data_IF_984215834883
#
_entry.id   IF_984215834883
#
_cell.length_a   1.000
_cell.length_b   1.000
_cell.length_c   1.000
_cell.angle_alpha   90.00
_cell.angle_beta   90.00
_cell.angle_gamma   90.00
#
_symmetry.space_group_name_H-M   'P 1'
#
loop_
_entity.id
_entity.type
_entity.pdbx_description
1 polymer ?
#
# COMPACT_ATOMS: atom_id res chain seq x y z
N UNK A 1 3.49 -11.33 18.94
CA UNK A 1 4.78 -10.83 18.07
C UNK A 1 4.74 -9.37 17.96
N UNK A 2 5.19 -8.41 17.57
CA UNK A 2 4.38 -6.85 17.43
C UNK A 2 5.50 -6.96 16.00
N UNK A 3 4.26 -6.81 14.72
CA UNK A 3 4.51 -6.76 13.60
C UNK A 3 5.39 -5.60 13.38
N UNK A 4 5.63 -5.56 11.40
CA UNK A 4 6.21 -4.62 11.17
C UNK A 4 5.14 -3.57 9.93
N UNK A 5 5.63 -2.80 10.27
CA UNK A 5 5.22 -1.36 8.73
C UNK A 5 6.27 -1.48 7.47
N UNK A 6 5.91 -1.60 6.56
CA UNK A 6 6.51 -1.92 5.18
C UNK A 6 5.97 -0.83 4.21
N UNK A 7 6.70 0.61 3.86
CA UNK A 7 6.33 1.37 3.49
C UNK A 7 6.55 1.55 1.62
N UNK A 8 6.48 1.48 0.62
CA UNK A 8 6.04 1.55 -0.47
C UNK A 8 7.08 2.72 -0.93
N UNK A 9 7.93 3.02 -1.00
CA UNK A 9 8.56 4.45 -1.28
C UNK A 9 9.39 4.89 -2.15
N UNK A 10 9.64 3.76 -3.25
CA UNK A 10 10.61 3.43 -4.48
C UNK A 10 9.87 4.28 -5.76
N UNK A 11 8.59 4.51 -5.91
CA UNK A 11 7.85 5.40 -6.87
C UNK A 11 7.82 6.54 -6.64
N UNK A 12 8.84 6.91 -5.68
CA UNK A 12 8.63 9.00 -5.73
C UNK A 12 9.37 9.75 -6.87
N UNK A 13 8.89 10.10 -7.47
CA UNK A 13 9.28 11.45 -7.64
C UNK A 13 9.37 11.76 -9.56
N UNK A 14 8.85 10.59 -9.94
CA UNK A 14 8.97 10.54 -11.43
C UNK A 14 8.09 12.24 -12.13
N UNK A 15 6.83 12.43 -11.68
CA UNK A 15 6.03 13.25 -11.62
C UNK A 15 5.60 14.40 -11.46
N UNK A 16 6.26 14.91 -10.50
CA UNK A 16 6.95 16.36 -10.14
C UNK A 16 8.15 16.65 -9.62
N UNK A 17 8.95 16.80 -9.88
CA UNK A 17 10.54 16.55 -10.34
C UNK A 17 10.93 17.16 -8.92
N UNK A 18 10.46 16.00 -8.24
CA UNK A 18 10.97 16.37 -6.72
C UNK A 18 10.27 15.05 -5.91
N UNK A 19 10.69 15.06 -4.13
CA UNK A 19 9.75 14.05 -3.24
C UNK A 19 8.82 14.30 -3.00
N UNK A 20 7.62 13.99 -3.61
CA UNK A 20 6.33 14.69 -3.22
C UNK A 20 5.93 13.86 -1.79
N UNK A 21 6.31 13.19 -1.29
CA UNK A 21 6.47 12.29 -0.13
C UNK A 21 7.06 13.21 0.74
N UNK A 22 7.48 14.38 0.86
CA UNK A 22 8.14 15.70 1.65
C UNK A 22 7.41 16.73 1.64
N UNK A 23 6.14 16.33 1.05
CA UNK A 23 5.35 17.96 0.85
C UNK A 23 4.57 17.80 2.48
N UNK A 24 4.56 18.85 3.13
CA UNK A 24 4.13 19.03 4.53
C UNK A 24 2.90 19.50 4.23
N UNK A 25 1.82 18.30 4.80
CA UNK A 25 -0.10 18.64 4.95
C UNK A 25 0.00 19.22 6.04
N UNK A 26 0.91 18.55 7.19
CA UNK A 26 0.25 18.58 8.44
C UNK A 26 1.21 20.21 9.23
N UNK A 27 0.49 20.79 10.26
CA UNK A 27 0.98 22.16 10.66
C UNK A 27 2.21 22.42 10.95
N UNK A 28 2.78 21.07 11.38
CA UNK A 28 4.46 21.06 11.37
C UNK A 28 5.10 20.95 10.67
N UNK A 29 4.59 20.64 9.17
CA UNK A 29 4.96 20.01 8.05
C UNK A 29 5.05 18.41 7.90
N UNK A 30 4.21 17.82 9.04
CA UNK A 30 4.03 16.46 8.97
C UNK A 30 3.23 16.20 7.55
N UNK A 31 4.52 15.05 6.86
CA UNK A 31 3.63 14.34 5.33
C UNK A 31 2.70 13.40 6.01
N UNK A 32 2.18 13.01 4.93
CA UNK A 32 0.75 11.56 4.99
C UNK A 32 1.67 10.69 5.78
N UNK A 33 2.72 10.31 5.15
CA UNK A 33 3.33 8.90 6.05
C UNK A 33 4.02 9.55 7.36
N UNK A 34 4.02 10.19 7.91
CA UNK A 34 4.18 10.21 9.45
C UNK A 34 2.96 10.16 9.88
N UNK A 35 1.67 10.31 9.76
CA UNK A 35 0.79 9.83 10.25
C UNK A 35 0.43 8.40 10.26
N UNK A 36 0.76 7.99 8.94
CA UNK A 36 0.50 6.54 9.03
C UNK A 36 1.76 6.26 9.54
N UNK A 37 2.60 6.25 10.24
CA UNK A 37 3.73 5.59 11.03
C UNK A 37 3.18 6.15 12.29
N UNK A 38 2.29 7.29 12.95
CA UNK A 38 1.85 7.63 14.02
C UNK A 38 1.27 6.70 14.52
N UNK A 39 0.01 6.22 13.47
CA UNK A 39 -1.14 5.53 13.53
C UNK A 39 -0.56 3.95 13.67
N UNK A 40 0.24 3.61 13.11
CA UNK A 40 1.58 2.27 12.95
C UNK A 40 1.70 1.80 14.64
N UNK A 41 2.38 3.09 15.09
CA UNK A 41 2.83 3.12 16.52
C UNK A 41 1.77 2.50 17.27
N UNK A 42 0.88 3.29 17.44
CA UNK A 42 0.01 3.26 18.02
C UNK A 42 -1.01 2.24 18.23
N UNK A 43 -1.22 1.42 17.42
CA UNK A 43 -1.83 0.38 16.83
C UNK A 43 -0.76 -1.34 17.37
N UNK A 44 0.45 -0.79 17.64
CA UNK A 44 1.39 -1.85 18.22
C UNK A 44 2.33 -2.05 17.16
N UNK A 45 2.26 -1.67 16.25
CA UNK A 45 3.72 -1.87 15.06
C UNK A 45 4.49 -1.86 15.83
N UNK A 46 5.62 -2.57 15.83
CA UNK A 46 7.57 -2.68 16.25
C UNK A 46 8.45 -2.67 15.93
N UNK A 47 8.34 -1.78 14.63
CA UNK A 47 9.30 -2.03 13.32
C UNK A 47 8.89 -0.95 11.94
N UNK A 48 9.74 -0.16 11.36
CA UNK A 48 8.84 0.56 9.92
C UNK A 48 10.03 -0.20 9.52
N UNK A 49 9.83 -0.29 8.09
CA UNK A 49 10.66 -0.68 7.16
C UNK A 49 10.27 0.49 5.89
N UNK A 50 11.21 0.84 4.94
CA UNK A 50 11.09 1.71 4.12
C UNK A 50 11.63 0.73 3.04
N UNK A 51 11.04 0.60 1.68
CA UNK A 51 11.39 0.51 0.33
C UNK A 51 11.53 1.74 -0.24
N UNK A 52 12.85 2.38 -0.58
CA UNK A 52 13.34 3.43 -1.63
C UNK A 52 14.23 3.18 -2.51
N UNK A 53 14.85 4.46 -3.47
CA UNK A 53 15.58 3.96 -4.39
C UNK A 53 17.24 4.54 -3.46
N UNK A 54 17.87 4.09 -3.70
CA UNK A 54 19.29 4.17 -3.47
C UNK A 54 19.73 5.29 -3.76
N UNK A 55 19.24 6.01 -4.74
CA UNK A 55 19.58 7.61 -4.86
C UNK A 55 18.93 8.72 -3.84
N UNK A 56 18.29 8.20 -3.42
CA UNK A 56 17.74 9.34 -2.42
C UNK A 56 17.52 8.70 -0.84
N UNK A 57 19.30 8.12 -0.64
CA UNK A 57 19.21 7.23 0.76
C UNK A 57 19.54 8.59 1.34
N UNK A 58 20.39 9.34 1.16
CA UNK A 58 21.05 10.45 1.91
C UNK A 58 19.72 11.36 2.21
N UNK A 59 19.43 11.97 1.52
CA UNK A 59 18.08 13.17 1.65
C UNK A 59 17.17 12.26 3.02
N UNK A 60 16.82 10.76 2.81
CA UNK A 60 15.63 10.60 3.13
C UNK A 60 16.43 9.96 4.73
N UNK A 61 17.31 9.81 4.64
CA UNK A 61 17.92 9.81 6.19
C UNK A 61 18.36 10.89 6.71
N UNK A 62 18.26 12.26 6.31
CA UNK A 62 18.64 13.29 6.81
C UNK A 62 17.28 14.07 7.15
N UNK A 63 16.44 13.58 6.54
CA UNK A 63 15.26 14.68 6.33
C UNK A 63 13.89 13.88 7.15
N UNK A 64 14.05 11.95 6.86
CA UNK A 64 12.81 11.83 7.39
C UNK A 64 13.16 10.91 8.42
N UNK A 65 14.25 10.04 8.45
CA UNK A 65 14.13 9.44 9.14
C UNK A 65 14.80 9.90 10.99
N UNK A 66 15.30 10.84 10.93
CA UNK A 66 15.37 11.52 12.19
C UNK A 66 14.22 12.30 13.02
N UNK A 67 13.24 11.97 11.96
CA UNK A 67 11.38 12.23 12.96
C UNK A 67 11.32 11.20 13.94
N UNK A 68 11.87 10.02 13.66
CA UNK A 68 11.45 9.09 14.44
C UNK A 68 12.59 8.48 15.50
N UNK A 69 13.55 8.73 15.51
CA UNK A 69 14.69 8.37 16.19
C UNK A 69 13.52 8.26 17.59
N UNK A 70 13.92 7.27 18.46
CA UNK A 70 13.53 7.07 20.00
C UNK A 70 12.04 6.74 19.69
N UNK A 71 11.04 6.78 19.08
CA UNK A 71 9.90 6.45 18.71
C UNK A 71 9.27 5.26 18.07
N UNK A 72 10.30 4.58 16.97
CA UNK A 72 10.27 3.09 16.74
C UNK A 72 11.98 2.68 16.15
N UNK A 73 12.00 1.75 15.80
CA UNK A 73 13.26 1.16 15.31
C UNK A 73 12.82 1.34 13.54
N UNK A 74 13.58 1.62 12.54
CA UNK A 74 13.34 2.04 11.37
C UNK A 74 15.03 1.89 10.31
N UNK A 75 14.46 0.72 9.13
CA UNK A 75 14.99 0.34 8.21
C UNK A 75 14.38 0.86 7.01
N UNK A 76 16.00 0.59 6.23
CA UNK A 76 15.63 1.10 4.30
C UNK A 76 16.49 -0.52 3.70
N UNK A 77 15.10 -0.79 3.06
CA UNK A 77 15.47 -1.66 1.97
C UNK A 77 15.65 -0.70 0.72
N UNK A 78 16.43 -1.15 -0.56
CA UNK A 78 16.21 -0.13 -1.98
C UNK A 78 15.96 -1.48 -2.90
N UNK A 79 14.96 -0.65 -3.62
CA UNK A 79 14.37 -1.10 -4.89
C UNK A 79 15.44 -0.38 -6.14
N UNK A 80 15.68 -1.54 -7.02
CA UNK A 80 16.84 -1.10 -8.06
C UNK A 80 15.99 -2.60 -9.68
N UNK A 81 16.32 -1.63 -10.60
CA UNK A 81 15.95 -2.83 -11.56
C UNK A 81 16.63 -3.61 -12.15
N UNK A 82 17.81 -3.83 -11.43
CA UNK A 82 18.76 -4.67 -11.34
C UNK A 82 18.71 -5.91 -10.25
N UNK A 83 17.99 -5.43 -9.41
CA UNK A 83 17.75 -6.49 -8.12
C UNK A 83 16.56 -7.93 -8.71
N UNK A 84 17.28 -8.35 -9.84
CA UNK A 84 16.55 -9.31 -10.11
C UNK A 84 16.99 -10.82 -9.47
N UNK A 85 16.34 -12.27 -9.70
CA UNK A 85 16.54 -13.46 -9.46
C UNK A 85 18.23 -13.96 -10.11
N UNK A 86 18.67 -14.97 -9.55
CA UNK A 86 19.99 -15.42 -10.63
C UNK A 86 19.13 -15.53 -11.60
N UNK A 87 20.23 -15.44 -13.18
CA UNK A 87 19.98 -16.27 -14.15
C UNK A 87 18.55 -15.10 -15.26
N UNK A 88 18.13 -13.54 -14.47
CA UNK A 88 17.60 -12.85 -15.37
C UNK A 88 18.60 -11.43 -15.54
N UNK A 89 18.38 -10.92 -16.53
CA UNK A 89 18.72 -9.56 -16.39
C UNK A 89 18.35 -8.16 -17.28
N UNK A 90 17.81 -7.30 -16.55
CA UNK A 90 17.36 -6.23 -16.96
C UNK A 90 17.28 -5.72 -18.15
N UNK A 91 16.26 -5.62 -18.82
CA UNK A 91 16.21 -5.08 -20.33
C UNK A 91 17.13 -3.24 -20.13
N UNK A 92 17.93 -3.78 -21.06
CA UNK A 92 18.62 -1.90 -21.46
C UNK A 92 18.08 -0.70 -20.89
N UNK A 93 17.15 -0.71 -21.96
CA UNK A 93 15.86 0.27 -22.10
C UNK A 93 14.92 0.21 -20.99
N UNK A 94 14.79 -0.63 -20.02
CA UNK A 94 13.93 -0.45 -19.25
C UNK A 94 14.24 0.53 -18.18
N UNK A 95 13.17 1.67 -17.41
CA UNK A 95 13.14 2.60 -16.70
C UNK A 95 12.46 2.47 -15.86
N UNK A 96 10.91 1.48 -16.11
CA UNK A 96 10.00 1.47 -14.99
C UNK A 96 10.24 0.56 -14.10
N UNK A 97 10.55 0.94 -12.51
CA UNK A 97 10.08 -0.20 -11.85
C UNK A 97 9.54 -1.39 -11.77
N UNK A 98 10.10 -2.97 -11.23
CA UNK A 98 9.12 -3.81 -11.53
C UNK A 98 7.51 -4.01 -10.94
N UNK A 99 7.37 -3.44 -10.41
CA UNK A 99 6.23 -3.00 -9.72
C UNK A 99 6.32 -3.29 -7.87
N UNK A 100 5.00 -2.95 -7.42
CA UNK A 100 4.82 -3.34 -5.88
C UNK A 100 4.84 -4.34 -5.53
N UNK A 101 4.97 -5.60 -5.50
CA UNK A 101 5.57 -6.74 -5.33
C UNK A 101 6.99 -7.39 -5.48
N UNK A 102 7.88 -6.18 -6.27
CA UNK A 102 9.21 -6.58 -6.49
C UNK A 102 9.65 -5.56 -5.50
N UNK A 103 8.86 -4.54 -4.95
CA UNK A 103 9.42 -3.28 -4.14
C UNK A 103 8.74 -4.25 -2.46
N UNK A 104 7.95 -5.08 -2.50
CA UNK A 104 8.17 -6.06 -0.72
C UNK A 104 9.53 -6.35 -0.91
N UNK A 105 9.33 -7.50 -2.05
CA UNK A 105 10.83 -8.63 -1.90
C UNK A 105 12.18 -7.90 -1.95
N UNK A 106 12.43 -6.55 -1.94
CA UNK A 106 13.34 -6.02 -1.36
C UNK A 106 13.56 -5.86 0.16
N UNK A 107 12.36 -6.19 1.38
CA UNK A 107 12.60 -6.32 2.03
C UNK A 107 12.54 -7.90 3.20
N UNK A 108 12.90 -8.52 1.88
CA UNK A 108 12.76 -10.26 2.56
C UNK A 108 13.74 -10.73 3.58
N UNK A 109 15.22 -9.81 3.43
CA UNK A 109 16.05 -10.18 4.46
C UNK A 109 16.02 -9.36 5.92
N UNK A 110 15.14 -8.33 5.85
CA UNK A 110 14.77 -7.63 7.06
C UNK A 110 14.00 -7.77 7.99
N UNK A 111 12.52 -8.17 7.20
CA UNK A 111 11.29 -8.55 7.93
C UNK A 111 11.61 -10.04 8.04
N UNK A 112 11.32 -10.40 9.63
CA UNK A 112 11.37 -11.80 9.68
C UNK A 112 9.54 -12.06 10.49
N UNK A 113 9.24 -11.03 10.91
CA UNK A 113 7.89 -11.45 11.52
C UNK A 113 6.59 -11.24 10.73
N UNK A 114 5.41 -11.40 10.86
CA UNK A 114 4.35 -10.92 10.09
C UNK A 114 4.15 -8.85 9.92
N UNK A 115 4.27 -8.57 8.56
CA UNK A 115 3.92 -7.25 8.27
C UNK A 115 3.08 -7.33 7.93
N UNK A 116 2.69 -5.39 7.59
CA UNK A 116 1.71 -4.83 6.72
C UNK A 116 2.28 -3.72 5.83
N UNK A 117 1.99 -3.90 4.53
CA UNK A 117 2.13 -3.02 3.27
C UNK A 117 1.30 -1.95 3.30
N UNK A 118 1.82 -0.50 2.92
CA UNK A 118 1.63 0.44 2.52
C UNK A 118 1.64 1.39 1.31
N UNK A 119 1.26 1.77 0.94
CA UNK A 119 1.79 3.23 0.50
C UNK A 119 2.24 4.79 1.18
N UNK A 120 3.49 5.02 0.32
CA UNK A 120 3.89 6.17 1.91
C UNK A 120 2.88 7.33 0.95
N UNK A 121 2.20 7.78 -0.22
CA UNK A 121 1.50 8.82 -0.35
C UNK A 121 -0.29 8.58 0.24
N UNK A 122 -0.47 7.51 0.47
CA UNK A 122 -2.00 7.59 0.93
C UNK A 122 -1.71 7.59 2.48
N UNK A 123 -3.11 8.44 2.43
CA UNK A 123 -3.59 8.23 4.00
C UNK A 123 -4.99 7.41 4.74
N UNK A 124 -4.35 6.29 5.35
CA UNK A 124 -5.06 5.16 5.85
C UNK A 124 -6.38 5.78 6.98
N UNK A 125 -5.93 6.11 8.05
CA UNK A 125 -6.43 6.93 9.03
C UNK A 125 -6.57 5.57 10.16
N UNK A 126 -6.39 5.93 11.24
CA UNK A 126 -6.49 4.94 12.48
C UNK A 126 -7.08 3.89 12.34
N UNK A 127 -8.67 3.90 12.34
CA UNK A 127 -9.24 2.13 12.48
C UNK A 127 -8.59 1.16 11.43
N UNK A 128 -8.05 1.80 11.05
CA UNK A 128 -7.39 0.61 9.30
C UNK A 128 -5.96 -0.08 10.22
N UNK A 129 -5.35 0.83 10.58
CA UNK A 129 -4.31 0.60 11.49
C UNK A 129 -4.25 -0.29 12.48
N UNK A 130 -5.69 -0.35 13.06
CA UNK A 130 -5.64 -0.92 14.29
C UNK A 130 -6.16 -2.23 14.14
N UNK A 131 -7.28 -2.41 12.81
CA UNK A 131 -7.65 -3.72 12.24
C UNK A 131 -7.02 -4.72 12.12
N UNK A 132 -6.00 -4.41 10.75
CA UNK A 132 -4.80 -4.81 10.70
C UNK A 132 -3.64 -5.14 11.25
N UNK A 133 -3.12 -4.19 12.56
CA UNK A 133 -2.43 -4.61 13.86
C UNK A 133 -2.60 -5.49 14.67
N UNK A 134 -4.09 -5.41 14.84
CA UNK A 134 -4.86 -6.62 15.74
C UNK A 134 -4.41 -7.95 14.87
N UNK A 135 -4.94 -7.73 13.60
CA UNK A 135 -5.02 -9.35 12.91
C UNK A 135 -4.13 -9.14 13.42
N UNK A 136 -2.09 -9.04 12.78
CA UNK A 136 -1.38 -9.61 12.49
C UNK A 136 -0.60 -9.91 13.64
N UNK A 137 -1.04 -9.54 14.92
CA UNK A 137 -0.51 -9.57 15.97
C UNK A 137 -1.23 -10.63 16.92
N UNK A 138 -2.75 -10.94 17.03
CA UNK A 138 -3.21 -12.09 16.92
C UNK A 138 -2.75 -13.75 16.41
N UNK A 139 -1.79 -13.64 15.09
CA UNK A 139 -1.69 -14.75 14.44
C UNK A 139 -0.68 -15.75 15.60
N UNK A 140 -1.20 -16.97 15.67
CA UNK A 140 -0.47 -17.70 15.97
C UNK A 140 1.20 -17.78 15.70
N UNK A 141 2.12 -17.86 16.78
CA UNK A 141 3.42 -17.99 16.40
C UNK A 141 3.95 -19.25 14.73
N UNK A 142 4.94 -18.80 14.03
CA UNK A 142 5.03 -19.98 13.48
C UNK A 142 3.58 -19.80 12.05
N UNK A 143 2.50 -19.00 12.28
CA UNK A 143 1.91 -18.94 11.33
C UNK A 143 1.63 -19.01 9.68
N UNK A 144 1.58 -19.75 8.42
CA UNK A 144 1.88 -19.04 7.29
C UNK A 144 0.91 -19.41 6.71
N UNK A 145 0.67 -18.54 5.39
CA UNK A 145 -0.14 -18.88 4.04
C UNK A 145 -1.76 -18.07 5.10
N UNK A 146 -1.65 -17.54 5.92
CA UNK A 146 -2.75 -16.59 6.57
C UNK A 146 -2.54 -14.98 6.46
N UNK A 147 -2.95 -14.57 5.31
CA UNK A 147 -3.43 -12.90 4.88
C UNK A 147 -4.43 -12.13 5.43
N UNK A 148 -4.07 -11.12 5.54
CA UNK A 148 -5.39 -10.00 5.38
C UNK A 148 -5.05 -8.83 4.51
N UNK A 149 -6.32 -8.44 3.92
CA UNK A 149 -6.36 -6.84 3.21
C UNK A 149 -7.17 -6.07 4.51
N UNK A 150 -6.97 -4.73 4.03
CA UNK A 150 -7.86 -4.01 4.75
C UNK A 150 -9.09 -3.51 3.67
N UNK A 151 -10.13 -3.78 3.56
CA UNK A 151 -11.17 -3.70 2.81
C UNK A 151 -11.99 -2.14 2.78
N UNK A 152 -11.09 -0.98 2.58
CA UNK A 152 -11.79 0.88 2.38
C UNK A 152 -13.65 0.20 1.80
N UNK A 153 -14.25 0.85 2.24
CA UNK A 153 -15.39 1.51 1.79
C UNK A 153 -15.71 1.75 0.55
N UNK A 154 -15.91 1.69 -0.28
CA UNK A 154 -15.46 2.69 -1.94
C UNK A 154 -15.61 4.01 -1.75
N UNK A 155 -17.03 4.27 -1.14
CA UNK A 155 -18.00 4.98 -1.27
C UNK A 155 -16.61 6.43 -0.11
N UNK A 156 -15.90 5.71 0.56
CA UNK A 156 -15.23 6.30 1.63
C UNK A 156 -14.15 6.84 0.55
N UNK A 157 -13.43 6.33 -0.99
CA UNK A 157 -12.33 6.40 -1.50
C UNK A 157 -12.51 7.12 -2.51
N UNK A 158 -13.31 8.10 -2.41
CA UNK A 158 -13.95 9.00 -4.18
C UNK A 158 -13.06 10.39 -3.42
N UNK A 159 -12.38 11.04 -4.93
CA UNK A 159 -11.86 12.00 -5.10
C UNK A 159 -13.19 13.27 -5.48
N UNK A 160 -13.36 14.17 -5.18
CA UNK A 160 -14.12 15.27 -5.54
C UNK A 160 -13.63 15.80 -7.24
N UNK A 161 -12.72 15.64 -7.55
CA UNK A 161 -11.42 16.05 -8.37
C UNK A 161 -11.78 15.61 -10.27
N UNK A 162 -12.69 13.92 -10.02
CA UNK A 162 -12.41 13.27 -10.82
C UNK A 162 -12.74 11.58 -10.61
N UNK A 163 -12.38 10.73 -11.69
CA UNK A 163 -12.22 8.83 -11.44
C UNK A 163 -10.85 8.95 -10.58
N UNK A 164 -11.22 7.39 -9.81
CA UNK A 164 -10.70 7.39 -9.36
C UNK A 164 -10.55 5.83 -9.61
N UNK A 165 -9.14 5.36 -9.50
CA UNK A 165 -8.60 3.43 -9.94
C UNK A 165 -9.09 3.14 -8.33
N UNK A 166 -9.26 1.69 -8.57
CA UNK A 166 -9.59 0.77 -6.78
C UNK A 166 -9.29 -0.48 -7.40
N UNK A 167 -8.92 -1.60 -6.69
CA UNK A 167 -9.63 -3.07 -6.96
C UNK A 167 -10.75 -2.93 -6.25
N UNK A 168 -11.32 -3.15 -6.88
CA UNK A 168 -13.14 -3.56 -5.80
C UNK A 168 -12.79 -5.46 -5.69
N UNK A 169 -13.47 -5.55 -4.66
CA UNK A 169 -12.71 -7.01 -3.89
C UNK A 169 -14.68 -7.97 -4.26
N UNK A 170 -13.97 -9.26 -4.16
CA UNK A 170 -15.25 -9.93 -3.89
C UNK A 170 -14.94 -11.18 -2.47
N UNK A 171 -15.85 -11.36 -1.47
CA UNK A 171 -15.56 -12.07 -0.83
C UNK A 171 -16.76 -13.41 -0.53
N UNK A 172 -15.71 -14.38 -0.32
CA UNK A 172 -16.65 -15.49 0.40
C UNK A 172 -17.67 -15.44 1.24
N UNK A 173 -18.71 -16.50 1.83
CA UNK A 173 -19.65 -16.22 3.08
C UNK A 173 -18.49 -15.97 4.22
N UNK A 174 -17.08 -16.69 4.53
CA UNK A 174 -16.42 -16.40 5.99
C UNK A 174 -15.87 -15.27 6.07
N UNK A 175 -15.93 -14.14 4.91
CA UNK A 175 -15.65 -12.87 4.31
C UNK A 175 -13.90 -13.02 4.31
N UNK A 176 -13.48 -13.96 3.56
CA UNK A 176 -12.07 -14.46 2.73
C UNK A 176 -12.27 -13.65 1.54
N UNK A 177 -11.60 -13.13 1.06
CA UNK A 177 -11.34 -12.48 -0.46
C UNK A 177 -11.18 -13.64 -1.48
N UNK A 178 -11.66 -13.39 -2.70
CA UNK A 178 -11.90 -14.38 -3.50
C UNK A 178 -11.37 -13.59 -5.36
N UNK A 179 -11.65 -12.46 -4.96
CA UNK A 179 -11.26 -11.88 -6.19
C UNK A 179 -10.49 -10.22 -5.82
N UNK A 180 -9.50 -9.56 -6.38
CA UNK A 180 -9.45 -8.23 -6.93
C UNK A 180 -9.38 -8.29 -8.06
N UNK A 181 -10.34 -6.91 -8.51
CA UNK A 181 -10.65 -6.06 -10.13
C UNK A 181 -10.33 -4.65 -10.09
N UNK A 182 -8.63 -4.84 -10.88
CA UNK A 182 -9.14 -3.22 -10.77
C UNK A 182 -10.02 -2.84 -11.98
N UNK A 183 -10.55 -1.61 -11.34
CA UNK A 183 -11.09 -0.53 -11.92
C UNK A 183 -10.25 1.30 -12.09
N UNK A 184 -10.39 1.49 -13.23
CA UNK A 184 -9.81 2.73 -13.29
C UNK A 184 -9.97 3.70 -13.78
N UNK A 185 -11.45 3.99 -13.69
CA UNK A 185 -13.12 4.98 -13.67
C UNK A 185 -13.92 4.67 -12.60
N UNK A 186 -13.70 5.03 -11.55
CA UNK A 186 -14.45 5.21 -10.25
C UNK A 186 -14.85 6.76 -9.83
N UNK A 187 -16.42 6.69 -10.10
CA UNK A 187 -16.89 7.78 -9.46
C UNK A 187 -18.42 8.01 -8.80
N UNK A 188 -18.86 8.68 -8.67
CA UNK A 188 -20.12 9.16 -8.73
C UNK A 188 -20.76 9.54 -9.60
N UNK A 189 -21.86 9.07 -10.53
CA UNK A 189 -22.95 9.09 -11.08
C UNK A 189 -24.33 9.23 -11.08
N UNK A 190 -24.67 10.34 -10.52
CA UNK A 190 -25.91 10.89 -10.60
C UNK A 190 -26.67 10.19 -9.19
N UNK A 191 -25.66 10.11 -8.45
CA UNK A 191 -25.87 9.55 -6.97
C UNK A 191 -25.32 8.64 -6.70
N UNK A 192 -25.32 7.55 -6.88
CA UNK A 192 -24.57 6.19 -6.47
C UNK A 192 -23.19 6.24 -7.08
N UNK A 193 -22.24 5.08 -6.59
CA UNK A 193 -21.05 4.82 -6.65
C UNK A 193 -21.28 4.70 -8.08
N UNK A 194 -20.58 4.24 -9.48
CA UNK A 194 -20.14 3.45 -10.73
C UNK A 194 -18.84 3.73 -11.21
N UNK A 195 -18.27 2.42 -11.33
CA UNK A 195 -17.43 2.07 -12.28
C UNK A 195 -17.09 2.57 -13.56
N UNK A 196 -16.68 2.73 -14.34
CA UNK A 196 -16.82 2.06 -15.56
C UNK A 196 -16.11 0.78 -16.57
N UNK A 197 -17.42 0.04 -17.50
CA UNK A 197 -16.86 -1.14 -17.40
C UNK A 197 -16.25 -0.86 -18.65
N UNK A 198 -15.75 -2.57 -19.28
CA UNK A 198 -14.80 -2.95 -20.91
C UNK A 198 -15.60 -2.23 -22.06
N UNK A 199 -16.56 -1.72 -21.94
CA UNK A 199 -17.56 -1.44 -22.60
C UNK A 199 -18.06 0.05 -22.44
N UNK A 200 -17.55 0.76 -21.65
CA UNK A 200 -17.44 2.01 -21.27
C UNK A 200 -18.89 2.56 -20.97
N UNK A 201 -19.52 1.11 -20.63
CA UNK A 201 -21.06 1.47 -19.39
C UNK A 201 -20.69 1.75 -18.28
N UNK A 202 -21.67 2.97 -17.47
CA UNK A 202 -21.58 2.86 -15.63
C UNK A 202 -22.34 1.83 -15.44
N UNK A 203 -21.54 1.09 -14.36
CA UNK A 203 -21.95 -0.21 -13.64
C UNK A 203 -22.19 0.56 -12.05
N UNK A 204 -23.16 0.34 -11.43
CA UNK A 204 -23.17 0.99 -10.02
C UNK A 204 -22.71 -0.17 -9.04
N UNK A 205 -22.48 -0.06 -7.79
CA UNK A 205 -21.56 -0.55 -6.68
C UNK A 205 -22.23 0.34 -5.70
N UNK A 206 -22.36 -0.81 -4.72
CA UNK A 206 -22.53 -0.28 -3.34
C UNK A 206 -21.79 0.38 -2.38
N UNK A 207 -21.88 1.92 -2.08
CA UNK A 207 -20.94 2.27 -0.97
C UNK A 207 -20.33 1.51 -0.03
N UNK A 208 -20.95 0.54 0.51
CA UNK A 208 -19.91 -0.21 1.43
C UNK A 208 -19.39 -1.77 0.97
N UNK A 209 -19.00 -1.20 -0.64
CA UNK A 209 -18.20 -2.64 -1.88
C UNK A 209 -16.89 -2.10 -1.13
N UNK A 210 -16.13 -3.50 -0.75
CA UNK A 210 -15.12 -3.37 0.01
C UNK A 210 -13.75 -3.19 -1.35
N UNK A 211 -12.93 -2.16 -0.88
CA UNK A 211 -12.14 -2.20 -2.70
C UNK A 211 -10.62 -2.58 -1.47
N UNK A 212 -9.38 -2.64 -2.49
CA UNK A 212 -8.40 -2.92 -1.93
C UNK A 212 -7.55 -1.14 -1.82
N UNK A 213 -7.00 -0.76 -1.11
CA UNK A 213 -5.97 0.68 -1.05
C UNK A 213 -4.71 0.33 -1.16
N UNK A 214 -4.32 -0.71 -1.51
CA UNK A 214 -3.24 -1.68 -1.14
C UNK A 214 -2.75 -1.49 0.44
N UNK A 215 -3.37 -2.03 1.15
CA UNK A 215 -2.97 -2.28 2.76
C UNK A 215 -3.12 -3.72 2.97
N UNK A 216 -2.13 -4.35 3.20
CA UNK A 216 -1.69 -5.94 3.09
C UNK A 216 -1.31 -6.19 4.01
N UNK A 217 -1.60 -7.06 4.89
CA UNK A 217 -0.85 -7.94 5.91
C UNK A 217 -0.59 -9.30 5.55
N UNK A 218 0.53 -9.71 5.73
CA UNK A 218 1.24 -11.09 5.52
C UNK A 218 1.92 -11.56 6.67
N UNK A 219 2.09 -12.94 6.43
CA UNK A 219 3.28 -13.57 7.12
C UNK A 219 4.54 -13.56 6.39
N UNK A 220 6.05 -13.81 6.95
CA UNK A 220 6.83 -13.70 6.47
C UNK A 220 7.10 -14.94 4.99
N UNK A 221 6.29 -15.78 5.39
CA UNK A 221 6.21 -17.03 3.73
C UNK A 221 5.85 -16.30 2.64
N UNK A 222 5.30 -14.91 2.93
CA UNK A 222 4.90 -14.75 1.36
C UNK A 222 6.15 -14.35 0.71
N UNK A 223 7.33 -13.91 1.40
CA UNK A 223 8.18 -13.84 0.42
C UNK A 223 8.96 -15.11 -0.68
N UNK A 224 8.93 -16.41 0.08
CA UNK A 224 8.95 -16.97 -0.57
C UNK A 224 8.05 -17.29 -2.00
N UNK A 225 6.84 -17.39 -1.29
CA UNK A 225 5.74 -17.10 -2.69
C UNK A 225 6.26 -16.30 -4.03
N UNK A 226 6.25 -14.92 -3.18
CA UNK A 226 6.55 -13.80 -4.06
C UNK A 226 7.95 -14.19 -4.99
N UNK A 227 9.26 -14.61 -4.35
CA UNK A 227 10.70 -14.69 -5.28
C UNK A 227 10.22 -15.65 -6.06
N UNK A 228 9.23 -16.75 -5.81
CA UNK A 228 9.11 -17.99 -7.06
C UNK A 228 8.28 -17.48 -8.02
N UNK A 229 7.33 -16.53 -8.08
CA UNK A 229 5.93 -15.75 -8.73
C UNK A 229 7.14 -15.14 -9.55
N UNK A 230 8.07 -13.72 -8.63
CA UNK A 230 8.86 -13.10 -9.52
C UNK A 230 9.49 -14.16 -11.43
N UNK A 231 10.08 -14.93 -10.65
CA UNK A 231 11.32 -15.69 -11.37
C UNK A 231 9.97 -16.14 -12.41
N UNK A 232 9.02 -17.06 -11.96
CA UNK A 232 7.84 -17.27 -13.45
C UNK A 232 7.02 -16.05 -14.04
N UNK A 233 6.94 -14.50 -13.28
CA UNK A 233 6.72 -13.67 -14.43
C UNK A 233 7.60 -13.28 -15.31
N UNK A 234 9.30 -13.39 -14.65
CA UNK A 234 10.41 -12.71 -15.85
C UNK A 234 10.68 -13.60 -16.86
N UNK A 235 9.84 -15.17 -16.32
CA UNK A 235 10.19 -15.99 -17.87
C UNK A 235 9.18 -16.09 -18.71
N UNK A 236 8.27 -15.44 -18.52
CA UNK A 236 7.80 -15.22 -19.38
C UNK A 236 7.73 -14.19 -20.67
N UNK A 237 8.35 -14.40 -21.64
CA UNK A 237 8.92 -13.15 -22.79
C UNK A 237 8.11 -11.96 -22.99
N UNK A 238 6.33 -12.47 -22.75
CA UNK A 238 5.51 -10.84 -22.84
C UNK A 238 6.24 -9.72 -22.00
N UNK A 239 6.22 -10.35 -20.53
CA UNK A 239 7.11 -9.74 -20.03
C UNK A 239 8.35 -8.86 -20.08
N UNK A 240 9.08 -9.80 -20.19
CA UNK A 240 10.46 -8.86 -20.33
C UNK A 240 10.60 -8.03 -21.67
N UNK A 241 9.40 -8.32 -22.72
CA UNK A 241 9.34 -7.63 -24.05
C UNK A 241 8.44 -6.46 -23.97
N UNK A 242 7.87 -6.34 -22.41
CA UNK A 242 7.21 -5.42 -22.08
C UNK A 242 7.95 -4.22 -21.23
N UNK A 243 8.70 -3.37 -21.84
CA UNK A 243 9.34 -2.48 -20.47
C UNK A 243 8.79 -1.58 -19.70
N UNK A 244 7.43 -1.96 -19.85
CA UNK A 244 5.66 -1.41 -18.83
C UNK A 244 5.59 -2.61 -17.90
N UNK A 245 6.01 -3.79 -18.26
CA UNK A 245 5.23 -5.06 -17.21
C UNK A 245 5.34 -4.38 -15.91
N UNK A 246 4.44 -4.76 -14.86
CA UNK A 246 4.58 -4.53 -13.79
C UNK A 246 3.93 -6.03 -13.06
N UNK A 247 5.06 -6.27 -11.82
CA UNK A 247 4.56 -7.44 -10.89
C UNK A 247 4.12 -6.65 -9.80
N UNK A 248 2.63 -6.70 -9.41
CA UNK A 248 1.78 -5.99 -8.60
C UNK A 248 1.58 -7.29 -7.46
N UNK A 249 1.29 -6.96 -6.06
CA UNK A 249 0.77 -7.41 -5.04
C UNK A 249 -0.50 -7.70 -5.30
N UNK A 250 -1.48 -7.11 -5.79
CA UNK A 250 -2.78 -8.10 -6.49
C UNK A 250 -2.92 -9.18 -7.14
N UNK A 251 -1.94 -9.30 -8.68
CA UNK A 251 -2.02 -10.33 -9.35
C UNK A 251 -1.23 -11.47 -8.54
N UNK A 252 0.05 -11.21 -7.77
CA UNK A 252 0.13 -12.03 -6.57
C UNK A 252 -0.58 -12.82 -6.02
N UNK A 253 -1.72 -11.84 -5.14
CA UNK A 253 -2.50 -12.18 -4.09
C UNK A 253 -3.89 -13.29 -5.13
N UNK A 254 -4.27 -12.54 -6.05
CA UNK A 254 -4.96 -13.11 -6.95
C UNK A 254 -5.10 -15.12 -7.14
N UNK A 255 -3.12 -14.99 -7.45
CA UNK A 255 -2.75 -16.28 -7.83
C UNK A 255 -2.02 -17.41 -6.51
N UNK A 256 -1.94 -16.53 -5.47
CA UNK A 256 -1.99 -17.89 -3.96
C UNK A 256 -3.52 -17.96 -3.95
N UNK A 257 -4.58 -16.91 -3.97
CA UNK A 257 -5.95 -17.54 -3.64
C UNK A 257 -6.58 -18.62 -4.68
N UNK A 258 -6.90 -18.41 -6.08
CA UNK A 258 -6.78 -19.56 -7.16
C UNK A 258 -6.10 -20.61 -7.25
N UNK A 259 -5.07 -20.74 -6.68
CA UNK A 259 -3.82 -22.02 -6.30
C UNK A 259 -4.36 -22.54 -5.04
N UNK A 260 -5.25 -22.00 -4.55
CA UNK A 260 -5.59 -22.80 -2.67
C UNK A 260 -4.42 -22.55 -1.79
N UNK A 261 -3.36 -21.44 -2.17
CA UNK A 261 -1.80 -21.60 -1.35
C UNK A 261 -2.25 -20.79 -0.05
N UNK A 262 -2.96 -19.85 -0.26
CA UNK A 262 -3.02 -18.79 1.00
C UNK A 262 -4.74 -18.64 1.26
N UNK A 263 -4.98 -17.77 2.47
CA UNK A 263 -6.37 -17.44 2.44
C UNK A 263 -6.04 -15.87 2.85
N UNK A 264 -6.57 -15.17 2.49
CA UNK A 264 -6.68 -13.47 2.56
C UNK A 264 -7.84 -13.24 3.50
N UNK A 265 -8.27 -13.02 4.62
CA UNK A 265 -9.30 -12.36 5.62
C UNK A 265 -9.27 -10.78 5.11
N UNK A 266 -10.73 -10.42 4.74
CA UNK A 266 -10.89 -8.78 4.55
C UNK A 266 -11.45 -8.55 5.64
N UNK A 267 -10.90 -7.37 5.93
CA UNK A 267 -11.05 -6.85 7.47
C UNK A 267 -11.40 -5.56 7.22
N UNK A 268 -12.77 -5.36 7.70
CA UNK A 268 -13.76 -3.99 7.28
C UNK A 268 -13.21 -2.73 8.35
N UNK A 269 -13.21 -1.78 7.55
CA UNK A 269 -12.45 -0.55 8.16
C UNK A 269 -14.03 0.90 7.91
N UNK A 270 -13.85 1.66 8.68
CA UNK A 270 -14.97 2.51 8.96
C UNK A 270 -14.30 3.98 8.28
N UNK A 271 -12.63 3.77 8.21
CA UNK A 271 -11.90 4.85 8.14
C UNK A 271 -12.12 5.26 6.35
N UNK A 272 -12.00 6.46 6.37
CA UNK A 272 -12.15 7.83 4.86
C UNK A 272 -10.27 7.68 4.68
N UNK A 273 -10.64 7.05 3.18
CA UNK A 273 -9.27 7.26 2.85
C UNK A 273 -9.11 8.90 1.91
N UNK A 274 -8.38 9.45 2.00
CA UNK A 274 -7.75 10.29 0.93
C UNK A 274 -5.81 10.61 0.93
N UNK A 275 -5.89 10.87 0.08
CA UNK A 275 -4.28 11.09 -0.59
C UNK A 275 -4.84 12.62 -1.60
N UNK A 276 -3.53 13.11 -2.53
CA UNK A 276 -3.24 13.88 -3.64
C UNK A 276 -3.29 13.29 -4.80
N UNK A 277 -4.11 12.56 -5.16
CA UNK A 277 -4.43 12.27 -7.04
C UNK A 277 -3.98 12.93 -7.75
N UNK A 278 -4.86 14.23 -7.46
CA UNK A 278 -4.80 15.65 -8.41
C UNK A 278 -3.86 16.42 -7.48
N UNK A 279 -3.61 17.47 -7.75
CA UNK A 279 -2.78 18.92 -7.48
C UNK A 279 -3.96 19.78 -6.53
N UNK A 280 -5.32 19.64 -7.02
CA UNK A 280 -6.38 20.22 -6.51
C UNK A 280 -6.50 19.63 -4.81
N UNK A 281 -6.25 18.40 -4.93
CA UNK A 281 -6.50 17.49 -3.78
C UNK A 281 -5.81 18.13 -2.37
N UNK A 282 -4.49 18.80 -2.72
CA UNK A 282 -3.87 19.33 -2.10
C UNK A 282 -4.61 19.95 -0.42
N UNK A 283 -5.09 21.21 -0.95
CA UNK A 283 -5.83 21.80 0.27
C UNK A 283 -7.16 21.41 0.41
N UNK A 284 -7.79 20.40 0.00
CA UNK A 284 -8.73 19.64 0.76
C UNK A 284 -8.03 18.46 2.11
N UNK A 285 -6.74 18.30 1.43
CA UNK A 285 -6.48 16.87 2.39
C UNK A 285 -5.70 17.88 3.47
N UNK A 286 -5.27 18.29 3.42
CA UNK A 286 -4.71 20.06 4.39
C UNK A 286 -6.41 20.09 5.47
N UNK A 287 -7.25 20.03 4.58
CA UNK A 287 -8.30 21.21 5.67
C UNK A 287 -9.01 19.59 6.57
N UNK A 288 -8.67 18.46 5.83
CA UNK A 288 -9.14 16.54 6.43
C UNK A 288 -7.87 16.76 7.65
N UNK A 289 -7.04 17.12 7.73
CA UNK A 289 -5.83 16.36 8.20
C UNK A 289 -5.81 17.51 9.78
N UNK A 290 -6.60 19.07 9.42
CA UNK A 290 -6.90 20.13 10.72
C UNK A 290 -7.67 19.47 10.99
N UNK A 291 -8.99 18.78 10.09
CA UNK A 291 -10.44 18.93 11.00
C UNK A 291 -9.80 17.71 11.79
N UNK A 292 -9.44 16.49 11.91
CA UNK A 292 -8.58 15.68 12.65
C UNK A 292 -8.21 15.91 13.58
N UNK A 293 -7.26 17.29 13.72
CA UNK A 293 -6.62 17.19 14.60
C UNK A 293 -7.64 18.09 15.86
N UNK A 294 -8.13 19.30 15.26
CA UNK A 294 -9.23 19.75 16.22
C UNK A 294 -10.61 19.22 16.58
N UNK A 295 -10.81 18.01 15.89
CA UNK A 295 -11.71 16.88 16.67
C UNK A 295 -11.18 15.81 17.41
N UNK A 296 -9.37 15.95 18.06
CA UNK A 296 -8.69 15.28 18.89
C UNK A 296 -8.27 14.32 18.28
N UNK A 297 -8.19 13.72 17.04
CA UNK A 297 -7.67 12.21 16.63
C UNK A 297 -6.35 12.32 17.21
N UNK A 298 -5.78 13.50 16.15
CA UNK A 298 -4.22 13.45 16.18
C UNK A 298 -3.71 14.58 16.84
N UNK A 299 -2.75 14.76 17.82
CA UNK A 299 -2.15 15.39 18.18
C UNK A 299 -1.77 17.01 17.08
N UNK A 300 -1.51 18.21 17.88
CA UNK A 300 -1.11 18.96 17.33
C UNK A 300 0.37 18.68 16.89
N UNK A 301 1.35 17.79 17.39
CA UNK A 301 2.56 17.48 16.59
C UNK A 301 2.81 16.12 16.83
N UNK A 302 3.41 15.41 16.19
CA UNK A 302 2.99 13.91 16.16
C UNK A 302 4.34 13.47 16.75
N UNK A 303 5.34 13.92 16.61
CA UNK A 303 6.73 13.33 17.36
C UNK A 303 7.60 14.42 17.97
#
# INVERSE_FOLDING_TARGET
>A
MKPTLLLLAAGMGSRYGGLKQLDGLGPNGETIMDYSIFDAIKAGFGKIVFVIRKDFEDDFRNKILSKYEGHVPVELCFQSLDALPEGFQCPADRVKPWGTNHAVLMAKDVIKEPFCVINCDDFYNRDAFQVIGKFLADLPEGSRNSYAMVGFRVGNTLSDNGTVARGICSNDDKGNLTTVVERTEIMRVDGPVCYKDEQGEWVAVEDNTPVSMNMWGFTPDYFEHSEAYFKEFLSDPKNMENLKAEFFIPLMVNKLINENTATVKVLDTTSKWFGVTYSADRQSVVDKIQSLIDEGVYPNKLF
#
